data_IF_444759795141
#
_entry.id   IF_444759795141
#
_cell.length_a   1.000
_cell.length_b   1.000
_cell.length_c   1.000
_cell.angle_alpha   90.00
_cell.angle_beta   90.00
_cell.angle_gamma   90.00
#
_symmetry.space_group_name_H-M   'P 1'
#
loop_
_entity.id
_entity.type
_entity.pdbx_description
1 polymer ?
#
# COMPACT_ATOMS: atom_id res chain seq x y z
N UNK A 1 -19.85 -21.41 -0.44
CA UNK A 1 -18.60 -21.02 0.46
C UNK A 1 -17.95 -21.70 1.75
N UNK A 2 -19.14 -22.68 2.27
CA UNK A 2 -19.01 -23.17 3.48
C UNK A 2 -18.16 -24.95 2.86
N UNK A 3 -17.95 -24.89 1.53
CA UNK A 3 -17.09 -25.70 1.12
C UNK A 3 -15.46 -25.60 1.10
N UNK A 4 -15.20 -23.83 1.56
CA UNK A 4 -13.97 -23.50 1.65
C UNK A 4 -12.69 -23.89 2.56
N UNK A 5 -13.54 -24.36 3.74
CA UNK A 5 -13.01 -25.11 4.81
C UNK A 5 -12.31 -26.25 4.70
N UNK A 6 -12.92 -27.10 3.78
CA UNK A 6 -12.49 -27.90 3.25
C UNK A 6 -11.36 -27.92 2.42
N UNK A 7 -11.00 -26.69 1.87
CA UNK A 7 -10.03 -26.65 1.10
C UNK A 7 -8.29 -26.77 1.44
N UNK A 8 -7.91 -27.37 2.20
CA UNK A 8 -7.21 -27.36 3.54
C UNK A 8 -5.63 -27.24 2.51
N UNK A 9 -5.41 -27.56 1.41
CA UNK A 9 -4.47 -27.54 0.65
C UNK A 9 -4.12 -26.19 0.16
N UNK A 10 -5.51 -25.42 -0.09
CA UNK A 10 -5.28 -24.16 -0.77
C UNK A 10 -4.02 -23.19 -0.75
N UNK A 11 -3.08 -22.97 -1.24
CA UNK A 11 -2.29 -21.51 -1.11
C UNK A 11 -2.50 -20.01 -1.77
N UNK A 12 -3.52 -20.31 -3.02
CA UNK A 12 -3.65 -19.44 -3.73
C UNK A 12 -5.35 -18.84 -3.62
N UNK A 13 -5.90 -17.51 -3.48
CA UNK A 13 -7.39 -17.36 -3.04
C UNK A 13 -7.61 -16.09 -3.32
N UNK A 14 -8.40 -15.58 -4.29
CA UNK A 14 -8.36 -14.62 -5.07
C UNK A 14 -10.39 -14.89 -4.50
N UNK A 15 -11.25 -13.79 -3.97
CA UNK A 15 -12.19 -13.28 -3.90
C UNK A 15 -12.70 -12.13 -4.66
N UNK A 16 -13.38 -11.97 -5.22
CA UNK A 16 -14.05 -10.67 -5.99
C UNK A 16 -15.31 -10.12 -5.45
N UNK A 17 -16.02 -9.23 -5.67
CA UNK A 17 -17.59 -8.81 -5.44
C UNK A 17 -18.13 -9.14 -4.08
N UNK A 18 -17.27 -8.98 -2.91
CA UNK A 18 -17.38 -9.24 -1.77
C UNK A 18 -18.66 -8.30 -1.46
N UNK A 19 -19.64 -8.42 -0.84
CA UNK A 19 -20.72 -7.33 -0.32
C UNK A 19 -20.90 -8.22 1.60
N UNK A 20 -21.55 -7.03 1.82
CA UNK A 20 -21.82 -7.33 2.93
C UNK A 20 -23.47 -6.50 3.31
N UNK A 21 -24.23 -6.98 2.15
CA UNK A 21 -25.47 -6.76 2.18
C UNK A 21 -26.50 -7.83 3.04
N UNK A 22 -27.34 -7.86 4.01
CA UNK A 22 -27.88 -8.84 4.66
C UNK A 22 -28.35 -9.99 4.01
N UNK A 23 -28.29 -10.05 2.61
CA UNK A 23 -28.10 -11.74 1.85
C UNK A 23 -27.05 -12.26 1.71
N UNK A 24 -26.10 -11.48 1.95
CA UNK A 24 -24.91 -11.89 1.33
C UNK A 24 -23.91 -12.46 2.60
N UNK A 25 -24.05 -13.86 2.85
CA UNK A 25 -23.09 -13.99 3.86
C UNK A 25 -21.58 -14.19 3.58
N UNK A 26 -21.17 -13.61 2.60
CA UNK A 26 -20.18 -14.15 2.21
C UNK A 26 -19.15 -13.59 2.95
N UNK A 27 -18.75 -12.37 3.26
CA UNK A 27 -17.49 -11.79 4.33
C UNK A 27 -17.62 -12.64 5.66
N UNK A 28 -19.15 -12.89 6.20
CA UNK A 28 -19.34 -13.61 7.49
C UNK A 28 -18.51 -15.10 7.36
N UNK A 29 -18.78 -15.82 6.44
CA UNK A 29 -18.28 -17.81 6.08
C UNK A 29 -16.70 -17.35 5.56
N UNK A 30 -16.14 -16.36 5.14
CA UNK A 30 -14.93 -16.52 4.87
C UNK A 30 -14.07 -15.70 6.27
N UNK A 31 -14.74 -15.17 7.30
CA UNK A 31 -14.01 -15.28 8.19
C UNK A 31 -14.16 -16.46 9.24
N UNK A 32 -15.30 -16.90 8.98
CA UNK A 32 -15.38 -18.39 9.55
C UNK A 32 -13.81 -18.94 9.67
N UNK A 33 -14.25 -19.22 7.74
CA UNK A 33 -13.17 -19.84 6.95
C UNK A 33 -11.50 -19.69 7.22
N UNK A 34 -11.41 -18.45 7.61
CA UNK A 34 -9.78 -17.88 7.84
C UNK A 34 -9.67 -18.56 9.39
N UNK A 35 -10.79 -17.89 10.17
CA UNK A 35 -10.58 -18.36 11.75
C UNK A 35 -10.19 -19.62 12.03
N UNK A 36 -11.22 -20.60 11.31
CA UNK A 36 -11.28 -21.79 11.86
C UNK A 36 -10.62 -22.82 10.53
N UNK A 37 -9.13 -22.26 10.49
CA UNK A 37 -7.75 -23.53 9.99
C UNK A 37 -7.86 -23.89 9.12
N UNK A 38 -9.14 -23.47 7.85
CA UNK A 38 -9.70 -24.42 6.92
C UNK A 38 -8.45 -23.46 5.73
N UNK A 39 -8.30 -22.58 5.94
CA UNK A 39 -7.14 -21.83 5.20
C UNK A 39 -5.35 -21.52 5.69
N UNK A 40 -5.00 -22.22 6.75
CA UNK A 40 -4.09 -21.85 7.24
C UNK A 40 -2.67 -22.21 6.68
N UNK A 41 -2.47 -22.71 4.96
CA UNK A 41 -1.38 -22.98 4.07
C UNK A 41 -1.76 -21.58 3.07
N UNK A 42 -2.71 -21.31 3.16
CA UNK A 42 -2.71 -19.75 2.33
C UNK A 42 -1.32 -18.78 2.37
N UNK A 43 -0.98 -18.58 1.27
CA UNK A 43 0.20 -18.04 1.19
C UNK A 43 -0.08 -16.60 0.06
N UNK A 44 -1.08 -16.73 -0.84
CA UNK A 44 -1.63 -15.62 -1.61
C UNK A 44 -3.25 -14.99 -1.04
N UNK A 45 -3.43 -14.09 -0.56
CA UNK A 45 -4.97 -14.12 -0.55
C UNK A 45 -5.25 -12.32 -1.65
N UNK A 46 -6.14 -12.57 -2.10
CA UNK A 46 -6.60 -11.29 -2.72
C UNK A 46 -8.42 -11.03 -2.47
N UNK A 47 -8.99 -10.32 -1.91
CA UNK A 47 -9.98 -9.78 -1.59
C UNK A 47 -10.48 -8.47 -1.99
N UNK A 48 -11.45 -8.40 -3.06
CA UNK A 48 -12.28 -7.55 -3.84
C UNK A 48 -13.59 -6.99 -3.09
N UNK A 49 -13.99 -6.16 -2.40
CA UNK A 49 -15.44 -5.30 -2.17
C UNK A 49 -16.18 -4.51 -3.62
N UNK A 50 -17.32 -4.99 -3.16
CA UNK A 50 -17.96 -3.91 -3.87
C UNK A 50 -17.68 -2.50 -3.39
N UNK A 51 -18.69 -1.75 -4.41
CA UNK A 51 -18.28 -0.32 -3.46
C UNK A 51 -19.05 -0.27 -2.46
N UNK A 52 -19.37 0.37 -1.81
CA UNK A 52 -19.76 0.93 -0.72
C UNK A 52 -19.64 0.26 0.86
N UNK A 53 -18.81 -0.67 1.13
CA UNK A 53 -18.78 -2.04 2.00
C UNK A 53 -17.37 -1.82 2.45
N UNK A 54 -17.19 -1.97 3.83
CA UNK A 54 -15.66 -1.70 4.66
C UNK A 54 -15.75 -3.68 4.47
N UNK A 55 -14.20 -3.87 4.92
CA UNK A 55 -13.68 -4.99 5.70
C UNK A 55 -14.17 -4.72 6.87
N UNK A 56 -14.65 -5.73 7.32
CA UNK A 56 -15.16 -6.22 8.98
C UNK A 56 -13.67 -6.47 9.78
N UNK A 57 -13.72 -5.80 11.08
CA UNK A 57 -12.78 -5.54 12.26
C UNK A 57 -12.32 -8.01 12.04
N UNK A 58 -13.40 -8.40 12.70
CA UNK A 58 -13.32 -9.49 12.47
C UNK A 58 -12.68 -10.10 11.47
N UNK A 59 -12.69 -9.82 10.48
CA UNK A 59 -12.10 -10.57 9.11
C UNK A 59 -10.23 -10.09 9.25
N UNK A 60 -10.26 -8.99 9.53
CA UNK A 60 -8.96 -8.13 9.53
C UNK A 60 -8.03 -9.29 10.85
N UNK A 61 -8.67 -9.25 11.82
CA UNK A 61 -8.19 -9.82 13.17
C UNK A 61 -7.72 -11.26 12.80
N UNK A 62 -9.02 -11.82 12.45
CA UNK A 62 -8.20 -13.69 11.98
C UNK A 62 -7.46 -13.18 11.09
N UNK A 63 -7.00 -12.58 10.30
CA UNK A 63 -5.84 -12.19 9.17
C UNK A 63 -4.37 -11.98 9.42
N UNK A 64 -4.85 -11.49 11.02
CA UNK A 64 -3.22 -11.15 11.62
C UNK A 64 -2.78 -12.72 12.25
N UNK A 65 -3.49 -14.01 12.12
CA UNK A 65 -2.81 -14.91 12.93
C UNK A 65 -2.59 -15.58 12.06
N UNK A 66 -2.65 -15.28 9.99
CA UNK A 66 -2.11 -16.29 9.15
C UNK A 66 -0.66 -16.05 8.53
N UNK A 67 0.04 -16.75 9.51
CA UNK A 67 1.64 -16.66 9.58
C UNK A 67 2.01 -17.18 7.97
N UNK A 68 1.47 -18.24 7.39
CA UNK A 68 1.89 -18.45 6.33
C UNK A 68 1.82 -17.49 4.60
N UNK A 69 0.81 -16.28 5.34
CA UNK A 69 0.74 -15.64 4.46
C UNK A 69 1.29 -14.29 3.72
N UNK A 70 1.91 -14.56 2.61
CA UNK A 70 3.19 -13.94 2.13
C UNK A 70 2.70 -12.81 1.49
N UNK A 71 1.29 -12.64 0.52
CA UNK A 71 0.86 -11.75 -0.41
C UNK A 71 -0.56 -11.43 0.07
N UNK A 72 -1.15 -10.18 -0.03
CA UNK A 72 -1.95 -9.67 0.74
C UNK A 72 -2.74 -8.79 -0.69
N UNK A 73 -3.37 -8.47 -1.20
CA UNK A 73 -4.42 -7.62 -1.75
C UNK A 73 -5.97 -7.61 -1.24
N UNK A 74 -5.84 -6.17 -0.72
CA UNK A 74 -7.18 -5.68 -0.43
C UNK A 74 -7.60 -4.85 -1.10
N UNK A 75 -8.52 -4.53 -1.80
CA UNK A 75 -9.69 -3.47 -2.63
C UNK A 75 -11.01 -3.18 -2.25
N UNK A 76 -11.19 -2.42 -1.33
CA UNK A 76 -12.15 -1.89 -0.59
C UNK A 76 -11.68 -1.06 0.33
N UNK A 77 -12.81 -0.54 1.34
CA UNK A 77 -12.30 0.48 2.17
C UNK A 77 -12.70 -0.48 3.86
N UNK A 78 -11.68 0.42 4.31
CA UNK A 78 -11.46 0.02 5.69
C UNK A 78 -11.52 1.08 6.58
N UNK A 79 -12.54 0.71 7.57
CA UNK A 79 -12.29 1.76 8.60
C UNK A 79 -11.19 2.68 9.47
N UNK A 80 -10.55 1.29 9.83
CA UNK A 80 -9.27 1.21 10.09
C UNK A 80 -8.11 0.55 9.83
N UNK A 81 -6.70 0.32 9.73
CA UNK A 81 -5.84 -0.71 9.62
C UNK A 81 -5.97 -1.72 11.48
N UNK A 82 -5.83 -2.75 11.47
CA UNK A 82 -5.84 -3.59 12.42
C UNK A 82 -4.35 -2.80 12.78
N UNK A 83 -3.87 -3.16 14.26
CA UNK A 83 -3.01 -3.36 14.85
C UNK A 83 -1.45 -4.03 14.54
N UNK A 84 -2.26 -5.44 13.96
CA UNK A 84 -1.45 -6.71 13.90
C UNK A 84 -1.87 -7.05 12.18
N UNK A 85 -1.09 -6.95 11.59
CA UNK A 85 -1.08 -7.35 9.83
C UNK A 85 -0.47 -9.11 10.00
N UNK A 86 -0.56 -9.79 9.36
CA UNK A 86 0.24 -10.70 9.09
C UNK A 86 1.88 -10.57 8.92
N UNK A 87 2.24 -11.20 9.92
CA UNK A 87 3.84 -10.82 10.12
C UNK A 87 4.74 -11.32 8.86
N UNK A 88 4.54 -12.63 8.27
CA UNK A 88 4.94 -12.76 7.04
C UNK A 88 5.11 -12.18 5.59
N UNK A 89 4.42 -10.95 5.82
CA UNK A 89 4.11 -10.33 4.16
C UNK A 89 4.90 -9.86 3.86
N UNK A 90 5.53 -10.37 2.55
CA UNK A 90 6.62 -10.07 1.56
C UNK A 90 6.52 -9.34 0.34
N UNK A 91 4.54 -9.10 -0.03
CA UNK A 91 3.99 -8.28 -0.52
C UNK A 91 2.59 -7.40 -0.34
N UNK A 92 1.91 -6.18 -0.35
CA UNK A 92 1.07 -5.67 0.43
C UNK A 92 0.17 -4.69 -0.50
N UNK A 93 -0.67 -4.94 -0.90
CA UNK A 93 -1.50 -4.20 -1.86
C UNK A 93 -2.84 -3.66 -0.93
N UNK A 94 -2.77 -2.66 -0.92
CA UNK A 94 -4.09 -1.72 -0.19
C UNK A 94 -4.29 -0.78 -1.09
N UNK A 95 -5.72 -1.07 -2.01
CA UNK A 95 -6.53 -0.28 -2.81
C UNK A 95 -7.65 0.09 -2.47
N UNK A 96 -8.06 1.40 -2.73
CA UNK A 96 -9.71 2.04 -2.21
C UNK A 96 -9.89 1.79 -1.20
N UNK A 97 -8.66 1.78 0.11
CA UNK A 97 -8.79 1.75 1.17
C UNK A 97 -9.51 2.97 1.98
N UNK A 98 -9.53 4.18 1.36
CA UNK A 98 -9.80 5.51 2.29
C UNK A 98 -9.25 5.25 3.83
N UNK A 99 -8.09 5.13 4.01
CA UNK A 99 -7.92 5.33 5.83
C UNK A 99 -8.03 6.56 6.26
N UNK A 100 -8.37 6.91 7.42
CA UNK A 100 -8.80 8.41 7.78
C UNK A 100 -7.02 8.35 8.68
N UNK A 101 -6.30 7.28 9.34
CA UNK A 101 -5.18 7.54 9.69
C UNK A 101 -4.12 7.44 8.87
N UNK A 102 -2.95 7.71 9.02
CA UNK A 102 -2.12 7.38 8.52
C UNK A 102 -1.46 5.96 8.82
N UNK A 103 -1.57 4.79 7.40
CA UNK A 103 -1.62 3.54 7.15
C UNK A 103 0.29 3.57 7.94
N UNK A 104 1.18 4.19 7.59
CA UNK A 104 2.67 3.67 7.66
C UNK A 104 2.74 3.72 9.21
N UNK A 105 2.66 4.26 10.62
CA UNK A 105 3.33 2.95 11.55
C UNK A 105 2.93 1.86 11.95
N UNK A 106 2.10 1.53 11.31
CA UNK A 106 1.55 -0.34 11.29
C UNK A 106 2.05 -0.75 9.89
N UNK A 107 2.30 -0.40 9.13
CA UNK A 107 3.12 -1.06 7.69
C UNK A 107 4.53 -1.08 7.63
N UNK A 108 5.04 -0.04 8.47
CA UNK A 108 6.35 0.49 8.29
C UNK A 108 6.85 -0.78 9.32
N UNK A 109 6.34 -1.38 10.29
CA UNK A 109 6.53 -2.58 11.32
C UNK A 109 6.92 -3.65 10.66
N UNK A 110 6.31 -4.18 9.38
CA UNK A 110 6.52 -5.61 8.47
C UNK A 110 7.82 -5.48 8.07
N UNK A 111 8.56 -6.73 8.93
CA UNK A 111 9.86 -6.87 9.07
C UNK A 111 9.84 -7.56 7.91
N UNK A 112 9.38 -8.21 7.10
CA UNK A 112 9.68 -9.00 5.58
C UNK A 112 9.16 -8.51 4.25
N UNK A 113 8.44 -7.26 4.26
CA UNK A 113 8.04 -6.52 3.20
C UNK A 113 9.09 -6.08 2.45
N UNK A 114 9.07 -6.24 0.93
CA UNK A 114 9.57 -6.45 0.15
C UNK A 114 9.07 -5.69 -1.14
N UNK A 115 7.71 -5.57 -1.61
CA UNK A 115 6.66 -4.85 -1.54
C UNK A 115 5.43 -3.85 -1.63
N UNK A 116 5.38 -2.73 -1.72
CA UNK A 116 4.05 -2.22 -0.60
C UNK A 116 3.47 -1.33 -1.76
N UNK A 117 2.25 -1.77 -2.22
CA UNK A 117 1.61 -0.72 -3.49
C UNK A 117 0.52 0.09 -2.84
N UNK A 118 0.29 0.87 -2.44
CA UNK A 118 -1.05 2.05 -1.50
C UNK A 118 -1.86 2.57 -3.16
N UNK A 119 -2.90 2.15 -3.45
CA UNK A 119 -3.86 2.98 -4.54
C UNK A 119 -4.67 3.80 -3.94
N UNK A 120 -5.28 5.08 -3.39
CA UNK A 120 -6.06 5.51 -3.37
C UNK A 120 -6.41 4.97 -1.68
N UNK A 121 -5.25 4.87 -0.72
CA UNK A 121 -5.95 4.34 0.37
C UNK A 121 -5.81 4.90 1.67
N UNK A 122 -5.71 6.59 1.52
CA UNK A 122 -5.22 7.27 2.44
C UNK A 122 -6.10 8.49 2.34
N UNK A 123 -7.13 9.24 2.68
CA UNK A 123 -7.73 10.14 2.76
C UNK A 123 -7.16 11.43 2.97
N UNK A 124 -6.46 11.42 4.37
CA UNK A 124 -5.42 13.01 5.06
C UNK A 124 -4.46 13.05 3.89
N UNK A 125 -3.63 14.21 4.75
CA UNK A 125 -2.61 15.03 3.84
C UNK A 125 -1.19 14.82 3.87
N UNK A 126 -1.02 14.03 5.01
CA UNK A 126 0.47 13.21 5.63
C UNK A 126 0.65 12.21 5.65
N UNK A 127 1.67 11.97 5.18
CA UNK A 127 2.03 9.85 5.89
C UNK A 127 3.77 10.36 5.88
N UNK A 128 4.04 9.68 6.98
CA UNK A 128 5.28 9.35 7.64
C UNK A 128 6.37 8.39 7.47
N UNK A 129 7.08 7.90 6.94
CA UNK A 129 7.66 7.00 7.06
C UNK A 129 9.13 6.95 8.26
N UNK A 130 9.24 5.88 9.34
CA UNK A 130 9.93 6.80 10.70
C UNK A 130 11.10 5.99 10.56
N UNK A 131 11.96 6.78 11.02
CA UNK A 131 13.42 5.87 11.08
C UNK A 131 13.21 4.62 11.40
N UNK A 132 14.34 3.82 11.05
CA UNK A 132 14.12 2.61 10.78
C UNK A 132 12.94 1.48 10.28
N UNK A 133 11.73 2.33 9.77
CA UNK A 133 10.98 1.71 8.94
C UNK A 133 10.98 0.82 7.80
N UNK A 134 10.62 -0.35 7.62
CA UNK A 134 10.25 -1.09 6.29
C UNK A 134 11.74 -1.22 6.15
N UNK A 135 12.82 -2.54 6.58
CA UNK A 135 13.95 -2.50 6.81
C UNK A 135 14.43 -3.39 5.37
N UNK A 136 13.10 -3.75 4.89
CA UNK A 136 13.90 -4.53 3.46
C UNK A 136 12.86 -4.32 2.20
N UNK A 137 12.15 -3.40 2.51
CA UNK A 137 10.84 -2.24 1.38
C UNK A 137 12.14 -2.74 -0.13
N UNK A 138 11.38 -2.87 -1.24
CA UNK A 138 12.34 -3.24 -2.24
C UNK A 138 11.86 -1.75 -2.86
N UNK A 139 10.02 -1.99 -3.07
CA UNK A 139 9.61 -1.73 -4.12
C UNK A 139 8.18 -0.59 -3.56
N UNK A 140 8.32 0.54 -3.77
CA UNK A 140 7.40 1.39 -3.04
C UNK A 140 5.98 1.97 -4.25
N UNK A 141 5.20 1.74 -4.49
CA UNK A 141 4.18 2.26 -5.28
C UNK A 141 3.08 3.72 -4.19
N UNK A 142 3.08 4.73 -4.53
CA UNK A 142 2.13 5.50 -3.75
C UNK A 142 0.99 6.21 -5.10
N UNK A 143 -0.12 5.50 -5.24
CA UNK A 143 -0.78 6.03 -6.53
C UNK A 143 -2.49 6.85 -5.90
N UNK A 144 -2.63 7.33 -6.80
CA UNK A 144 -4.00 8.53 -6.99
C UNK A 144 -4.30 8.46 -5.54
N UNK A 145 -3.74 9.48 -4.53
CA UNK A 145 -3.87 9.60 -3.06
C UNK A 145 -4.57 11.27 -3.60
N UNK A 146 -5.90 11.58 -2.98
CA UNK A 146 -6.42 12.64 -3.88
C UNK A 146 -6.09 13.84 -2.47
N UNK A 147 -5.65 13.78 -1.17
CA UNK A 147 -5.37 15.05 -0.69
C UNK A 147 -4.37 14.98 0.27
N UNK A 148 -3.08 13.80 -0.07
CA UNK A 148 -1.52 14.04 0.15
C UNK A 148 -1.13 14.80 -0.28
N UNK A 149 -0.37 15.65 0.37
CA UNK A 149 0.39 16.86 0.29
C UNK A 149 1.76 16.67 0.89
N UNK A 150 2.22 15.75 1.50
CA UNK A 150 3.31 15.48 2.25
C UNK A 150 3.25 13.88 2.54
N UNK A 151 4.58 13.72 1.55
CA UNK A 151 5.27 11.77 1.92
C UNK A 151 6.34 12.56 2.78
N UNK A 152 6.49 12.25 4.44
CA UNK A 152 7.51 12.29 5.01
C UNK A 152 8.38 11.25 4.92
N UNK A 153 9.73 11.34 4.28
CA UNK A 153 10.96 9.69 4.84
C UNK A 153 11.73 10.26 5.60
N UNK A 154 12.02 9.66 6.92
CA UNK A 154 12.94 9.91 7.83
C UNK A 154 14.16 9.80 7.24
N UNK A 155 15.34 9.99 7.88
CA UNK A 155 16.61 9.19 7.71
C UNK A 155 16.87 8.20 8.51
N UNK A 156 17.22 6.95 7.40
CA UNK A 156 17.55 5.68 8.06
C UNK A 156 15.89 4.65 7.57
N UNK A 157 15.06 5.40 7.07
CA UNK A 157 13.63 4.72 6.29
C UNK A 157 13.92 4.23 5.07
N UNK A 158 13.39 2.94 5.41
CA UNK A 158 13.51 2.03 3.75
C UNK A 158 14.37 1.87 3.24
N UNK A 159 15.72 1.41 4.16
CA UNK A 159 17.34 1.63 3.72
C UNK A 159 17.61 0.50 2.30
N UNK A 160 16.59 0.27 2.24
CA UNK A 160 16.82 -1.58 0.30
C UNK A 160 15.76 -0.76 -0.47
N UNK A 161 15.34 0.43 -0.59
CA UNK A 161 14.31 0.56 -1.65
C UNK A 161 15.32 0.82 -3.32
N UNK A 162 14.55 -0.20 -3.71
CA UNK A 162 15.48 0.12 -5.59
C UNK A 162 14.25 0.89 -6.01
N UNK A 163 13.12 1.01 -6.24
CA UNK A 163 11.92 1.31 -7.16
C UNK A 163 10.74 2.53 -6.38
N UNK A 164 10.82 3.44 -6.66
CA UNK A 164 9.76 3.95 -5.96
C UNK A 164 8.49 4.84 -7.35
N UNK A 165 7.40 4.56 -7.28
CA UNK A 165 6.72 4.87 -8.56
C UNK A 165 5.66 5.78 -7.58
N UNK A 166 5.33 7.24 -7.93
CA UNK A 166 4.38 8.32 -7.76
C UNK A 166 3.85 8.68 -8.81
N UNK A 167 2.41 8.25 -9.11
CA UNK A 167 1.32 8.14 -9.75
C UNK A 167 -0.12 8.97 -9.10
N UNK A 168 -0.09 10.08 -10.09
CA UNK A 168 -1.74 10.90 -9.49
C UNK A 168 -1.98 11.35 -8.47
N UNK A 169 -0.81 11.82 -7.63
CA UNK A 169 -0.80 12.32 -6.40
C UNK A 169 -0.90 14.03 -6.66
N UNK A 170 -1.87 14.54 -6.96
CA UNK A 170 -1.89 15.92 -7.74
C UNK A 170 -1.60 16.97 -6.65
N UNK A 171 -1.84 16.88 -5.50
CA UNK A 171 -1.53 17.29 -4.14
C UNK A 171 -0.29 17.57 -3.85
N UNK A 172 0.65 16.48 -3.63
CA UNK A 172 2.14 16.66 -3.20
C UNK A 172 2.63 17.32 -3.54
N UNK A 173 3.44 18.01 -2.70
CA UNK A 173 4.06 19.48 -3.32
C UNK A 173 5.90 19.28 -3.42
N UNK A 174 5.97 18.58 -3.15
CA UNK A 174 7.73 18.47 -3.33
C UNK A 174 7.60 16.82 -3.34
N UNK A 175 9.26 16.56 -3.66
CA UNK A 175 9.27 14.81 -3.63
C UNK A 175 9.99 14.58 -1.96
N UNK A 176 9.64 13.43 -1.20
CA UNK A 176 10.45 12.82 -0.17
C UNK A 176 11.83 13.71 0.29
N UNK A 177 12.18 14.58 1.19
CA UNK A 177 13.52 15.08 1.60
C UNK A 177 14.48 13.81 1.97
N UNK A 178 14.38 12.91 2.25
CA UNK A 178 14.88 11.55 2.72
C UNK A 178 15.35 10.77 1.77
N UNK A 179 15.15 11.50 0.08
CA UNK A 179 15.26 10.68 -0.82
C UNK A 179 16.68 10.82 -1.74
N UNK A 180 17.33 11.86 -0.88
CA UNK A 180 18.85 12.15 -0.78
C UNK A 180 19.55 11.27 0.46
N UNK A 181 19.04 10.48 1.26
CA UNK A 181 19.41 9.88 1.90
C UNK A 181 19.65 8.45 1.02
N UNK A 182 18.71 7.75 -0.16
CA UNK A 182 18.86 6.77 -0.56
C UNK A 182 19.89 6.38 -1.81
N UNK A 183 20.99 5.61 -1.07
CA UNK A 183 22.10 5.35 -2.13
C UNK A 183 22.02 4.48 -3.05
N UNK A 184 20.57 3.10 -2.46
CA UNK A 184 20.46 2.39 -3.22
C UNK A 184 19.07 2.60 -4.48
N UNK A 185 18.05 3.86 -3.99
CA UNK A 185 17.29 3.82 -5.26
C UNK A 185 17.34 3.63 -6.42
N UNK A 186 17.16 2.83 -7.64
CA UNK A 186 17.45 3.05 -8.80
C UNK A 186 16.77 4.03 -10.10
N UNK A 187 15.63 3.37 -9.44
CA UNK A 187 14.00 4.06 -10.17
C UNK A 187 13.51 5.07 -9.45
N UNK A 188 13.12 6.06 -10.04
CA UNK A 188 11.92 7.19 -9.61
C UNK A 188 11.12 7.64 -10.81
N UNK A 189 10.11 6.89 -10.58
CA UNK A 189 8.88 7.53 -11.57
C UNK A 189 7.98 8.23 -11.11
N UNK A 190 7.50 9.18 -11.87
CA UNK A 190 6.67 10.36 -11.77
C UNK A 190 5.91 9.74 -12.89
N UNK A 191 4.32 10.33 -12.51
CA UNK A 191 3.32 9.86 -13.64
C UNK A 191 2.12 10.46 -13.32
N UNK A 192 1.43 11.38 -14.15
CA UNK A 192 -0.13 11.77 -13.75
C UNK A 192 -0.01 12.69 -12.49
N UNK A 193 1.16 13.59 -12.75
CA UNK A 193 1.48 14.48 -11.61
C UNK A 193 0.97 15.99 -12.43
N UNK A 194 0.78 17.18 -11.55
CA UNK A 194 0.84 18.07 -12.10
C UNK A 194 1.99 18.69 -12.54
N UNK A 195 1.95 19.75 -13.38
CA UNK A 195 3.04 20.21 -14.38
C UNK A 195 3.78 21.27 -13.24
N UNK A 196 3.47 21.75 -12.11
CA UNK A 196 4.54 22.43 -11.03
C UNK A 196 4.94 21.56 -10.31
N UNK A 197 4.46 20.48 -10.04
CA UNK A 197 5.14 19.10 -9.86
C UNK A 197 6.45 18.96 -10.44
N UNK A 198 6.34 18.30 -11.67
CA UNK A 198 7.50 18.22 -13.03
C UNK A 198 8.29 19.57 -12.85
N UNK A 199 8.00 20.18 -12.93
CA UNK A 199 9.23 21.69 -12.95
C UNK A 199 9.64 21.50 -11.60
N UNK A 200 9.42 20.65 -10.21
CA UNK A 200 10.47 21.18 -9.43
C UNK A 200 11.41 19.76 -9.61
N UNK A 201 11.22 18.70 -10.28
CA UNK A 201 12.21 17.52 -10.33
C UNK A 201 12.71 17.64 -11.50
N UNK A 202 12.21 18.32 -12.43
CA UNK A 202 13.27 18.96 -13.80
C UNK A 202 14.89 19.33 -13.56
N UNK A 203 15.94 18.88 -14.01
CA UNK A 203 17.13 19.36 -13.72
C UNK A 203 16.91 20.69 -13.63
N UNK A 204 17.90 21.41 -12.63
CA UNK A 204 17.61 22.48 -11.87
C UNK A 204 16.47 23.16 -11.60
N UNK A 205 15.48 22.30 -11.19
CA UNK A 205 14.21 22.04 -10.58
C UNK A 205 14.74 22.43 -8.70
N UNK A 206 13.54 22.97 -8.00
CA UNK A 206 14.10 23.15 -6.32
C UNK A 206 14.30 21.87 -5.99
N UNK A 207 13.37 20.38 -6.39
CA UNK A 207 13.63 19.48 -5.70
C UNK A 207 14.89 18.68 -6.42
N UNK A 208 15.26 18.80 -7.11
CA UNK A 208 16.37 18.14 -8.42
C UNK A 208 17.65 17.43 -7.16
N UNK A 209 18.73 18.30 -6.78
CA UNK A 209 19.44 18.50 -5.80
C UNK A 209 19.14 17.12 -4.99
N UNK A 210 17.56 16.87 -4.48
CA UNK A 210 17.34 15.54 -3.47
C UNK A 210 17.30 14.58 -4.14
N UNK A 211 17.21 14.57 -5.94
CA UNK A 211 17.25 13.22 -6.61
C UNK A 211 18.16 13.17 -7.64
N UNK A 212 18.57 13.70 -7.80
CA UNK A 212 19.70 13.55 -9.05
C UNK A 212 20.74 12.51 -9.24
N UNK A 213 21.01 11.94 -7.62
CA UNK A 213 21.34 10.96 -7.54
C UNK A 213 20.96 9.49 -7.98
N UNK A 214 19.85 9.33 -8.33
CA UNK A 214 18.83 8.32 -8.84
C UNK A 214 19.10 8.22 -10.32
N UNK A 215 20.03 6.75 -10.82
CA UNK A 215 20.23 6.35 -11.79
C UNK A 215 19.56 6.62 -12.76
N UNK A 216 17.65 6.26 -12.60
CA UNK A 216 16.71 6.42 -13.41
C UNK A 216 15.89 7.33 -13.49
N UNK A 217 15.47 8.78 -13.63
CA UNK A 217 14.52 9.30 -13.48
C UNK A 217 13.42 9.51 -14.77
N UNK A 218 12.17 8.67 -14.51
CA UNK A 218 11.34 8.78 -15.45
C UNK A 218 10.09 9.66 -15.03
N UNK A 219 9.42 10.55 -16.27
CA UNK A 219 8.39 11.18 -15.60
C UNK A 219 7.67 11.03 -17.29
N UNK A 220 6.53 10.88 -16.92
CA UNK A 220 5.41 10.49 -17.90
C UNK A 220 4.23 10.93 -17.47
N UNK A 221 2.97 11.13 -18.59
CA UNK A 221 1.72 11.69 -18.44
C UNK A 221 1.02 13.00 -17.48
N UNK A 222 2.29 13.70 -18.15
CA UNK A 222 1.84 15.32 -17.03
C UNK A 222 0.59 16.00 -17.24
N UNK A 223 -0.08 16.33 -15.78
CA UNK A 223 -1.10 16.95 -16.19
C UNK A 223 -0.83 18.48 -15.88
N UNK A 224 -1.53 19.59 -17.38
CA UNK A 224 -1.69 20.63 -17.12
C UNK A 224 -2.53 21.46 -15.83
N UNK A 225 -2.15 22.35 -15.58
CA UNK A 225 -3.09 23.04 -14.51
C UNK A 225 -4.66 23.18 -14.69
N UNK A 226 -5.54 23.01 -13.58
CA UNK A 226 -6.67 23.58 -14.07
C UNK A 226 -7.15 24.49 -13.51
N UNK A 227 -7.03 25.38 -14.70
CA UNK A 227 -7.40 27.22 -14.14
C UNK A 227 -8.59 27.39 -13.13
#
# INVERSE_FOLDING_TARGET
>A
MTDLVKLTNLEKLGIYGLDDNRSDKTMELLTIAIRGGGLDKLRSLLLWLKSYVFFSDLLLEALSEKHYLQKLKLNGELKKLPSQLPSNLIKLNLVYSNLSEDPMPTLEKLQHLLYLNLRASYIGKQMVCSTKGFPKLQHLRVFFFRQLEELVVEEGAMPCLLTCDIRGCRNLKMVPQGFKFFTKLQELTIREMRQSFVQRVKEGGEDWDTIKQIPSIIVKDVLEEEK
#
